data_IF_391482252009
#
_entry.id   IF_391482252009
#
_cell.length_a   1.000
_cell.length_b   1.000
_cell.length_c   1.000
_cell.angle_alpha   90.00
_cell.angle_beta   90.00
_cell.angle_gamma   90.00
#
_symmetry.space_group_name_H-M   'P 1'
#
loop_
_entity.id
_entity.type
_entity.pdbx_description
1 polymer ?
#
# COMPACT_ATOMS: atom_id res chain seq x y z
N UNK A 1 39.80 -17.16 12.64
CA UNK A 1 38.80 -18.45 12.29
C UNK A 1 38.38 -17.84 10.74
N UNK A 2 38.56 -18.51 9.97
CA UNK A 2 37.48 -17.73 8.40
C UNK A 2 36.50 -18.46 8.01
N UNK A 3 35.02 -18.49 7.73
CA UNK A 3 34.02 -18.74 6.80
C UNK A 3 33.84 -18.13 5.77
N UNK A 4 33.63 -19.08 4.68
CA UNK A 4 33.28 -18.39 3.11
C UNK A 4 31.84 -18.82 2.69
N UNK A 5 31.27 -17.86 2.81
CA UNK A 5 29.35 -18.21 2.43
C UNK A 5 29.18 -17.52 0.59
N UNK A 6 29.13 -18.42 0.08
CA UNK A 6 28.78 -17.88 -1.69
C UNK A 6 27.04 -18.02 -1.47
N UNK A 7 27.00 -17.23 -2.16
CA UNK A 7 25.35 -16.76 -2.18
C UNK A 7 24.80 -16.00 -3.79
N UNK A 8 23.50 -16.35 -3.90
CA UNK A 8 23.02 -16.03 -5.24
C UNK A 8 21.88 -15.68 -5.33
N UNK A 9 21.43 -14.38 -5.54
CA UNK A 9 20.03 -13.65 -5.80
C UNK A 9 19.10 -13.07 -4.40
N UNK A 10 20.20 -12.59 -3.70
CA UNK A 10 19.70 -12.52 -2.54
C UNK A 10 18.90 -10.96 -2.79
N UNK A 11 17.97 -10.74 -2.05
CA UNK A 11 17.11 -9.52 -2.21
C UNK A 11 17.87 -8.53 -1.23
N UNK A 12 18.28 -7.14 -1.38
CA UNK A 12 18.64 -6.29 -0.62
C UNK A 12 17.49 -5.15 -0.54
N UNK A 13 16.49 -5.29 -0.08
CA UNK A 13 15.41 -4.36 0.11
C UNK A 13 14.29 -4.77 0.93
N UNK A 14 13.99 -3.93 2.02
CA UNK A 14 12.63 -4.06 2.98
C UNK A 14 11.67 -3.33 2.25
N UNK A 15 10.54 -4.25 2.52
CA UNK A 15 9.39 -3.50 2.38
C UNK A 15 8.34 -2.95 3.94
N UNK A 16 8.67 -3.50 4.83
CA UNK A 16 8.30 -3.33 5.91
C UNK A 16 8.75 -2.08 6.54
N UNK A 17 7.62 -1.46 7.48
CA UNK A 17 8.02 -0.12 7.88
C UNK A 17 9.16 -0.23 9.39
N UNK A 18 10.27 0.91 9.08
CA UNK A 18 11.65 1.17 9.57
C UNK A 18 11.21 1.49 11.20
N UNK A 19 10.18 1.75 11.39
CA UNK A 19 9.35 2.39 12.48
C UNK A 19 9.50 0.92 13.66
N UNK A 20 9.65 -0.22 13.18
CA UNK A 20 9.39 -1.67 13.73
C UNK A 20 10.81 -2.45 13.81
N UNK A 21 11.59 -3.02 14.58
CA UNK A 21 12.18 -3.95 13.88
C UNK A 21 12.50 -5.21 14.07
N UNK A 22 13.04 -5.93 13.16
CA UNK A 22 13.80 -7.47 13.22
C UNK A 22 13.99 -7.88 14.46
N UNK A 23 14.74 -7.00 15.24
CA UNK A 23 15.54 -7.00 16.24
C UNK A 23 14.57 -6.69 17.84
N UNK A 24 13.12 -7.37 18.01
CA UNK A 24 12.57 -6.95 18.51
C UNK A 24 11.23 -8.22 18.59
N UNK A 25 10.37 -8.26 19.56
CA UNK A 25 8.86 -9.01 19.22
C UNK A 25 8.17 -8.27 18.56
N UNK A 26 7.90 -8.89 17.32
CA UNK A 26 6.54 -8.81 16.49
C UNK A 26 5.36 -8.00 17.05
N UNK A 27 4.94 -7.40 16.77
CA UNK A 27 3.45 -6.83 16.99
C UNK A 27 2.53 -7.55 16.62
N UNK A 28 1.21 -7.40 17.84
CA UNK A 28 0.35 -8.17 17.48
C UNK A 28 -0.18 -8.34 16.42
N UNK A 29 -0.24 -7.46 15.53
CA UNK A 29 -1.07 -7.59 14.22
C UNK A 29 0.09 -7.45 13.14
N UNK A 30 0.96 -7.63 13.65
CA UNK A 30 2.62 -7.83 12.37
C UNK A 30 3.03 -6.83 11.67
N UNK A 31 3.97 -6.69 11.29
CA UNK A 31 4.63 -5.60 10.80
C UNK A 31 3.72 -4.42 9.62
N UNK A 32 3.84 -3.74 9.91
CA UNK A 32 3.13 -2.25 8.48
C UNK A 32 4.20 -2.88 7.29
N UNK A 33 3.39 -3.17 5.76
CA UNK A 33 3.37 -3.10 4.67
C UNK A 33 3.64 -1.72 4.18
N UNK A 34 4.78 -1.37 3.75
CA UNK A 34 4.94 -0.07 2.91
C UNK A 34 5.47 -0.17 1.43
N UNK A 35 5.95 -1.36 0.90
CA UNK A 35 5.60 -1.78 -0.24
C UNK A 35 5.04 -1.06 -1.55
N UNK A 36 3.75 -0.40 -1.76
CA UNK A 36 2.94 -0.28 -2.03
C UNK A 36 3.59 0.89 -3.35
N UNK A 37 2.92 0.94 -4.19
CA UNK A 37 3.54 2.25 -5.43
C UNK A 37 3.08 3.49 -4.86
N UNK A 38 1.84 3.60 -4.10
CA UNK A 38 1.30 5.42 -3.31
C UNK A 38 2.65 5.50 -2.51
N UNK A 39 2.69 4.21 -1.30
CA UNK A 39 3.54 4.44 -0.03
C UNK A 39 5.33 4.53 -0.73
N UNK A 40 5.61 3.81 -2.07
CA UNK A 40 7.22 4.18 -2.54
C UNK A 40 7.08 5.65 -2.91
N UNK A 41 6.14 6.48 -3.38
CA UNK A 41 6.30 7.87 -3.72
C UNK A 41 7.05 8.36 -2.60
N UNK A 42 7.24 7.68 -1.14
CA UNK A 42 7.94 8.60 -0.67
C UNK A 42 9.23 7.93 -0.10
N UNK A 43 10.38 8.70 -0.25
CA UNK A 43 11.81 8.22 -0.08
C UNK A 43 12.40 7.66 0.53
N UNK A 44 11.88 8.06 1.74
CA UNK A 44 12.41 6.81 3.05
C UNK A 44 11.39 5.49 3.62
N UNK A 45 10.58 5.05 2.35
CA UNK A 45 10.22 3.82 2.14
C UNK A 45 10.40 3.02 1.24
N UNK A 46 11.40 4.04 0.42
CA UNK A 46 11.94 3.05 -0.64
C UNK A 46 13.59 2.06 0.01
N UNK A 47 13.49 1.52 0.81
CA UNK A 47 14.67 0.78 1.91
C UNK A 47 15.45 -0.23 0.91
N UNK A 48 16.81 0.32 0.83
CA UNK A 48 17.81 -0.56 0.63
C UNK A 48 18.37 -0.99 1.85
N UNK A 49 19.24 -2.39 1.84
CA UNK A 49 19.85 -2.75 2.85
C UNK A 49 20.87 -3.46 2.29
N UNK A 50 21.99 -3.59 3.25
CA UNK A 50 23.08 -4.02 3.03
C UNK A 50 23.59 -5.00 4.21
N UNK A 51 24.86 -5.96 4.18
CA UNK A 51 25.04 -7.14 4.98
C UNK A 51 25.12 -6.12 6.20
N UNK A 52 24.82 -6.40 7.30
CA UNK A 52 25.45 -5.69 8.64
C UNK A 52 25.73 -6.60 9.61
N UNK A 53 26.81 -6.17 11.12
CA UNK A 53 26.91 -7.51 11.81
C UNK A 53 25.18 -8.42 12.01
N UNK A 54 24.34 -7.82 12.31
CA UNK A 54 23.31 -8.52 12.60
C UNK A 54 23.01 -9.38 11.72
N UNK A 55 23.13 -9.22 10.00
CA UNK A 55 23.01 -10.21 8.71
C UNK A 55 23.92 -11.52 9.48
N UNK A 56 25.38 -11.15 9.65
CA UNK A 56 26.16 -11.94 10.15
C UNK A 56 26.57 -12.54 11.22
N UNK A 57 25.87 -12.16 12.29
CA UNK A 57 25.80 -12.88 13.42
C UNK A 57 23.77 -13.93 13.31
N UNK A 58 22.97 -13.49 12.75
CA UNK A 58 21.94 -14.19 12.09
C UNK A 58 22.29 -15.81 11.50
N UNK A 59 23.21 -15.27 10.65
CA UNK A 59 23.90 -16.78 10.12
C UNK A 59 24.42 -17.28 10.95
N UNK A 60 25.29 -16.71 11.89
CA UNK A 60 26.38 -17.94 12.57
C UNK A 60 25.78 -18.09 13.94
N UNK A 61 24.48 -17.67 14.18
CA UNK A 61 23.72 -18.53 15.36
C UNK A 61 22.99 -19.18 14.12
N UNK A 62 22.61 -19.26 12.95
CA UNK A 62 21.21 -20.29 12.01
C UNK A 62 22.15 -21.26 11.92
N UNK A 63 23.76 -21.15 11.65
CA UNK A 63 24.72 -22.72 11.16
C UNK A 63 25.12 -23.29 12.26
N UNK A 64 25.12 -23.02 13.64
CA UNK A 64 25.38 -23.43 14.58
C UNK A 64 23.71 -24.01 15.24
N UNK A 65 22.69 -24.16 14.58
CA UNK A 65 21.60 -24.63 14.96
C UNK A 65 20.49 -23.83 15.42
N UNK A 66 20.79 -23.03 15.78
CA UNK A 66 19.87 -21.75 16.69
C UNK A 66 18.39 -21.72 16.22
N UNK A 67 17.56 -21.99 16.59
CA UNK A 67 16.01 -21.91 15.94
C UNK A 67 15.39 -20.96 16.65
N UNK A 68 16.31 -20.02 18.05
CA UNK A 68 15.26 -18.61 17.81
C UNK A 68 15.86 -17.28 17.16
N UNK A 69 15.26 -16.17 17.41
CA UNK A 69 15.57 -15.05 16.44
C UNK A 69 16.69 -14.88 16.91
N UNK A 70 17.78 -14.06 16.37
CA UNK A 70 18.80 -13.13 16.64
C UNK A 70 18.58 -12.31 18.10
N UNK A 71 17.51 -11.64 18.23
CA UNK A 71 17.60 -10.81 19.67
C UNK A 71 16.92 -11.89 20.42
N UNK A 72 16.58 -12.74 20.91
CA UNK A 72 16.10 -13.68 21.84
C UNK A 72 17.18 -14.48 22.39
N UNK A 73 18.23 -14.77 21.19
CA UNK A 73 19.27 -14.87 21.38
C UNK A 73 20.49 -14.09 22.20
N UNK A 74 20.59 -13.25 21.95
CA UNK A 74 21.16 -12.02 22.64
C UNK A 74 21.05 -11.80 23.86
N UNK A 75 19.44 -12.24 24.09
CA UNK A 75 18.68 -11.72 25.60
C UNK A 75 19.02 -12.80 26.35
N UNK A 76 19.58 -13.78 26.15
CA UNK A 76 19.66 -15.26 26.29
C UNK A 76 21.12 -14.94 27.66
N UNK A 77 21.16 -15.25 28.46
CA UNK A 77 22.46 -15.53 29.34
C UNK A 77 23.74 -16.49 28.98
N UNK A 78 22.86 -17.70 28.55
CA UNK A 78 23.95 -18.57 27.47
C UNK A 78 24.10 -18.17 26.15
N UNK A 79 24.04 -16.95 25.64
CA UNK A 79 24.43 -16.45 24.58
C UNK A 79 25.71 -16.68 24.11
N UNK A 80 25.83 -18.20 22.99
CA UNK A 80 27.20 -18.65 22.70
C UNK A 80 28.05 -17.83 22.19
N UNK A 81 27.95 -16.97 21.41
CA UNK A 81 28.51 -15.67 20.88
C UNK A 81 29.00 -14.15 21.37
N UNK A 82 28.22 -14.30 23.18
CA UNK A 82 28.06 -13.09 23.88
C UNK A 82 29.89 -12.33 23.59
N UNK A 83 30.72 -13.22 23.89
CA UNK A 83 32.22 -12.92 23.90
C UNK A 83 32.99 -12.22 22.60
N UNK A 84 31.73 -12.19 21.21
CA UNK A 84 32.26 -11.75 20.34
C UNK A 84 31.46 -10.96 19.31
N UNK A 85 30.05 -11.04 19.91
CA UNK A 85 28.66 -10.12 19.31
C UNK A 85 28.69 -8.91 20.44
N UNK A 86 29.22 -8.08 20.12
CA UNK A 86 28.81 -6.41 20.56
C UNK A 86 29.77 -5.26 19.62
N UNK A 87 29.10 -4.44 19.68
CA UNK A 87 29.42 -2.65 19.07
C UNK A 87 30.46 -2.84 19.31
N UNK A 88 30.88 -1.96 18.18
CA UNK A 88 32.56 -1.61 18.30
C UNK A 88 33.58 -2.73 18.20
N UNK A 89 33.28 -4.08 18.36
CA UNK A 89 34.47 -4.94 18.43
C UNK A 89 34.87 -5.38 16.84
N UNK A 90 36.08 -5.38 17.03
CA UNK A 90 36.92 -6.30 16.15
C UNK A 90 37.19 -7.94 15.73
N UNK A 91 36.35 -7.86 16.54
CA UNK A 91 35.91 -9.43 16.96
C UNK A 91 35.30 -10.25 16.14
N UNK A 92 34.60 -9.62 14.53
CA UNK A 92 33.93 -9.94 13.61
C UNK A 92 33.85 -9.05 12.60
N UNK A 93 34.75 -9.64 11.80
CA UNK A 93 34.92 -9.01 10.74
C UNK A 93 34.42 -9.41 9.40
N UNK A 94 33.81 -8.76 8.07
CA UNK A 94 33.28 -9.01 7.28
C UNK A 94 33.44 -8.78 6.12
N UNK A 95 33.43 -9.26 4.63
CA UNK A 95 33.74 -8.59 3.11
C UNK A 95 32.88 -9.61 2.52
N UNK A 96 31.75 -8.34 2.10
CA UNK A 96 30.98 -8.66 0.95
C UNK A 96 31.47 -8.49 0.06
N UNK A 97 31.42 -8.95 -1.06
CA UNK A 97 31.77 -9.15 -2.50
C UNK A 97 30.59 -9.31 -3.63
N UNK A 98 29.33 -8.80 -2.78
CA UNK A 98 28.51 -8.85 -3.67
C UNK A 98 28.44 -8.01 -5.04
N UNK A 99 28.34 -8.89 -6.44
CA UNK A 99 27.71 -7.53 -7.37
C UNK A 99 26.20 -7.74 -7.68
N UNK A 100 25.86 -5.79 -7.44
CA UNK A 100 24.65 -6.01 -7.55
C UNK A 100 24.07 -5.79 -8.98
N UNK A 101 22.34 -6.16 -8.95
CA UNK A 101 21.52 -6.15 -10.08
C UNK A 101 20.40 -5.30 -10.09
N UNK A 102 19.94 -4.59 -10.72
CA UNK A 102 18.47 -3.89 -10.75
C UNK A 102 17.68 -4.46 -11.19
N UNK A 103 16.46 -5.54 -10.81
CA UNK A 103 15.05 -6.01 -11.27
C UNK A 103 13.93 -5.69 -10.85
N UNK A 104 13.05 -5.53 -11.24
CA UNK A 104 12.01 -4.90 -11.76
C UNK A 104 11.02 -6.54 -10.71
N UNK A 105 10.52 -6.40 -9.85
CA UNK A 105 10.02 -7.78 -8.67
C UNK A 105 8.59 -7.34 -8.74
N UNK A 106 7.75 -8.63 -8.97
CA UNK A 106 6.48 -8.11 -8.45
C UNK A 106 5.94 -8.33 -7.36
N UNK A 107 5.75 -7.74 -5.97
CA UNK A 107 5.63 -7.98 -5.05
C UNK A 107 4.33 -8.15 -4.62
N UNK A 108 3.99 -9.15 -3.16
CA UNK A 108 2.30 -8.89 -3.00
C UNK A 108 2.17 -7.90 -1.79
N UNK A 109 0.81 -7.86 -1.62
CA UNK A 109 0.12 -6.56 -1.17
C UNK A 109 -0.71 -7.19 -0.37
N UNK A 110 0.00 -7.39 1.17
CA UNK A 110 -1.31 -8.24 2.15
C UNK A 110 -2.00 -7.67 3.00
N UNK A 111 -1.80 -6.34 2.40
CA UNK A 111 -2.86 -5.47 3.94
C UNK A 111 -4.00 -5.46 3.14
N UNK A 112 -4.82 -6.02 2.01
CA UNK A 112 -6.30 -6.15 1.60
C UNK A 112 -6.71 -4.82 1.28
N UNK A 113 -5.80 -4.22 0.78
CA UNK A 113 -6.64 -2.91 -0.43
C UNK A 113 -6.72 -3.20 -1.32
N UNK A 114 -8.05 -2.58 -1.62
CA UNK A 114 -9.19 -2.52 -2.62
C UNK A 114 -8.96 -1.70 -3.99
N UNK A 115 -8.83 -2.01 -4.97
CA UNK A 115 -8.63 -0.99 -6.10
C UNK A 115 -9.79 -0.34 -6.25
N UNK A 116 -9.41 1.08 -6.69
CA UNK A 116 -10.08 2.45 -6.72
C UNK A 116 -11.15 2.17 -7.53
N UNK A 117 -10.73 1.78 -9.08
CA UNK A 117 -11.77 2.13 -10.15
C UNK A 117 -12.45 0.66 -10.92
N UNK A 118 -11.56 -0.50 -10.33
CA UNK A 118 -11.69 -1.97 -10.53
C UNK A 118 -13.08 -2.60 -9.60
N UNK A 119 -13.91 -3.69 -10.19
CA UNK A 119 -14.95 -4.22 -9.70
C UNK A 119 -15.07 -5.72 -10.20
N UNK A 120 -15.23 -6.68 -9.22
CA UNK A 120 -15.69 -8.06 -9.33
C UNK A 120 -17.02 -8.60 -9.54
N UNK A 121 -17.18 -9.95 -10.20
CA UNK A 121 -18.05 -10.31 -10.66
C UNK A 121 -19.10 -9.94 -11.66
N UNK A 122 -20.61 -9.99 -12.13
CA UNK A 122 -21.62 -9.49 -13.01
C UNK A 122 -21.97 -7.97 -12.58
N UNK A 123 -22.70 -7.40 -13.46
CA UNK A 123 -22.91 -5.96 -13.20
C UNK A 123 -24.45 -6.31 -13.32
N UNK A 124 -24.91 -5.60 -11.87
CA UNK A 124 -26.68 -5.62 -11.65
C UNK A 124 -27.20 -4.87 -12.27
N UNK A 125 -27.63 -5.20 -13.37
CA UNK A 125 -28.63 -4.45 -14.63
C UNK A 125 -29.97 -3.55 -13.96
N UNK A 126 -30.33 -5.10 -13.13
CA UNK A 126 -31.95 -5.00 -12.55
C UNK A 126 -31.82 -4.67 -11.20
N UNK A 127 -31.28 -3.51 -10.84
CA UNK A 127 -31.51 -3.05 -9.77
C UNK A 127 -32.27 -2.43 -9.40
N UNK A 128 -33.73 -2.38 -8.26
CA UNK A 128 -34.64 -1.23 -8.09
C UNK A 128 -34.40 -0.03 -8.31
N UNK A 129 -33.34 0.58 -8.20
CA UNK A 129 -32.91 1.74 -7.68
C UNK A 129 -32.78 2.22 -9.76
N UNK A 130 -32.76 1.64 -10.50
CA UNK A 130 -32.70 2.20 -11.70
C UNK A 130 -33.71 1.62 -12.78
N UNK A 131 -35.05 0.61 -11.90
CA UNK A 131 -36.14 0.37 -12.52
C UNK A 131 -37.44 0.84 -12.00
N UNK A 132 -37.28 1.21 -10.59
CA UNK A 132 -38.40 1.91 -9.70
C UNK A 132 -39.13 3.03 -11.34
N UNK A 133 -40.04 3.71 -10.55
CA UNK A 133 -40.67 5.01 -11.31
C UNK A 133 -40.15 6.41 -10.49
N UNK A 134 -39.35 6.36 -9.67
CA UNK A 134 -38.53 7.44 -9.67
C UNK A 134 -37.20 7.70 -10.11
N UNK A 135 -36.44 6.62 -10.76
CA UNK A 135 -35.23 6.32 -11.16
C UNK A 135 -35.10 7.54 -12.36
N UNK A 136 -35.56 7.79 -12.90
CA UNK A 136 -35.38 9.00 -14.17
C UNK A 136 -35.33 10.76 -13.53
N UNK A 137 -36.22 10.16 -12.67
CA UNK A 137 -36.33 11.70 -12.24
C UNK A 137 -34.88 11.84 -11.11
N UNK A 138 -34.99 10.96 -10.28
CA UNK A 138 -33.32 11.04 -9.83
C UNK A 138 -32.48 11.08 -10.25
N UNK A 139 -31.57 10.44 -11.16
CA UNK A 139 -30.78 10.10 -11.96
C UNK A 139 -30.49 11.43 -12.91
N UNK A 140 -31.80 11.60 -13.66
CA UNK A 140 -31.79 12.79 -14.63
C UNK A 140 -31.00 14.14 -13.59
N UNK A 141 -30.80 14.22 -12.40
CA UNK A 141 -30.17 15.25 -11.75
C UNK A 141 -28.61 15.20 -12.90
N UNK A 142 -27.64 14.24 -12.82
CA UNK A 142 -26.67 14.29 -13.58
C UNK A 142 -26.61 14.42 -14.83
N UNK A 143 -27.76 14.55 -15.51
CA UNK A 143 -28.10 14.91 -16.95
C UNK A 143 -27.79 16.42 -16.96
N UNK A 144 -28.53 17.52 -16.10
CA UNK A 144 -28.64 18.91 -16.37
C UNK A 144 -27.22 19.35 -16.40
N UNK A 145 -26.73 20.27 -17.22
CA UNK A 145 -25.62 21.18 -17.40
C UNK A 145 -25.75 22.10 -15.64
N UNK A 146 -24.87 22.86 -15.55
CA UNK A 146 -23.82 23.45 -14.66
C UNK A 146 -24.82 24.34 -13.93
N UNK A 147 -26.11 25.53 -14.83
CA UNK A 147 -27.20 26.24 -14.91
C UNK A 147 -27.97 26.01 -14.51
N UNK A 148 -28.46 24.56 -14.99
CA UNK A 148 -29.64 24.15 -14.97
C UNK A 148 -29.73 23.53 -13.60
N UNK A 149 -28.54 22.83 -12.65
CA UNK A 149 -28.33 22.06 -11.89
C UNK A 149 -28.71 23.39 -10.75
N UNK A 150 -28.38 24.70 -11.00
CA UNK A 150 -27.90 25.59 -10.15
C UNK A 150 -29.56 26.06 -9.82
N UNK A 151 -30.29 26.01 -10.49
CA UNK A 151 -31.60 26.52 -11.16
C UNK A 151 -32.60 25.29 -10.05
N UNK A 152 -32.15 23.97 -10.43
CA UNK A 152 -32.81 22.88 -9.75
C UNK A 152 -32.40 23.13 -8.10
N UNK A 153 -31.48 23.46 -7.57
CA UNK A 153 -31.23 23.61 -6.22
C UNK A 153 -32.00 24.69 -5.78
N UNK A 154 -32.34 25.76 -6.21
CA UNK A 154 -32.22 26.91 -6.04
C UNK A 154 -34.25 27.32 -6.00
N UNK A 155 -34.57 26.92 -6.85
CA UNK A 155 -36.18 26.64 -7.24
C UNK A 155 -37.03 25.52 -7.35
N UNK A 156 -36.21 24.25 -6.85
CA UNK A 156 -37.29 23.32 -6.79
C UNK A 156 -38.04 22.55 -7.75
N UNK A 157 -37.02 22.54 -8.93
CA UNK A 157 -37.81 22.85 -10.62
C UNK A 157 -37.75 21.09 -10.35
N UNK A 158 -38.96 20.55 -11.26
CA UNK A 158 -39.09 19.40 -12.09
C UNK A 158 -38.04 18.81 -12.31
N UNK A 159 -37.41 17.96 -12.71
CA UNK A 159 -36.23 17.34 -13.45
C UNK A 159 -36.89 16.53 -14.22
N UNK A 160 -36.71 17.09 -15.51
CA UNK A 160 -36.97 16.61 -16.71
C UNK A 160 -36.07 15.65 -17.63
N UNK A 161 -34.85 16.31 -17.45
CA UNK A 161 -33.82 15.79 -18.13
C UNK A 161 -33.83 13.95 -18.04
N UNK A 162 -33.48 13.56 -19.24
CA UNK A 162 -33.09 11.50 -19.21
C UNK A 162 -31.67 11.63 -19.21
N UNK A 163 -31.73 10.31 -18.48
CA UNK A 163 -30.09 9.56 -19.11
C UNK A 163 -30.03 7.99 -18.73
N UNK A 164 -29.59 7.49 -19.27
CA UNK A 164 -29.23 5.92 -19.40
C UNK A 164 -29.28 5.49 -17.83
N UNK A 165 -30.04 4.87 -17.19
CA UNK A 165 -30.02 4.67 -15.51
C UNK A 165 -29.80 3.25 -15.71
N UNK A 166 -27.80 2.68 -15.85
CA UNK A 166 -27.35 1.51 -15.15
C UNK A 166 -26.08 2.02 -14.38
N UNK A 167 -25.50 0.98 -13.61
CA UNK A 167 -24.56 1.29 -13.14
C UNK A 167 -23.11 1.68 -13.96
N UNK A 168 -22.80 1.41 -15.21
CA UNK A 168 -22.22 1.81 -15.78
C UNK A 168 -22.02 3.17 -16.29
N UNK A 169 -23.68 3.16 -16.99
CA UNK A 169 -23.57 4.63 -17.53
C UNK A 169 -23.65 5.83 -16.35
N UNK A 170 -24.07 5.43 -15.39
CA UNK A 170 -24.26 6.71 -13.96
C UNK A 170 -22.72 6.80 -13.78
N UNK A 171 -21.71 5.57 -13.75
CA UNK A 171 -20.40 6.29 -12.88
C UNK A 171 -19.51 6.89 -14.17
N UNK A 172 -19.67 6.25 -14.98
CA UNK A 172 -19.07 7.01 -16.30
C UNK A 172 -19.39 8.81 -16.37
N UNK A 173 -20.78 9.18 -15.99
CA UNK A 173 -21.17 10.32 -15.99
C UNK A 173 -20.29 11.24 -14.77
N UNK A 174 -20.44 10.54 -13.30
CA UNK A 174 -20.10 10.75 -12.42
C UNK A 174 -18.43 11.32 -12.64
N UNK A 175 -18.24 10.34 -13.26
CA UNK A 175 -16.39 10.26 -14.03
C UNK A 175 -15.80 11.54 -14.56
N UNK A 176 -17.55 11.76 -15.67
CA UNK A 176 -17.60 12.87 -16.71
C UNK A 176 -16.91 14.22 -15.50
N UNK A 177 -18.20 14.31 -14.93
CA UNK A 177 -18.48 15.98 -14.07
C UNK A 177 -17.14 16.11 -13.31
N UNK A 178 -16.64 14.49 -12.71
CA UNK A 178 -15.48 14.91 -11.70
C UNK A 178 -14.41 15.81 -12.23
N UNK A 179 -14.24 15.50 -13.56
CA UNK A 179 -13.07 15.95 -14.63
C UNK A 179 -13.32 17.19 -14.91
N UNK A 180 -14.73 18.14 -14.92
CA UNK A 180 -15.23 19.76 -14.87
C UNK A 180 -14.33 20.33 -14.20
N UNK A 181 -13.91 21.23 -14.95
CA UNK A 181 -13.03 22.78 -13.73
C UNK A 181 -13.88 23.11 -12.70
N UNK A 182 -13.00 23.87 -12.43
CA UNK A 182 -13.31 24.83 -10.92
C UNK A 182 -14.34 25.96 -11.27
N UNK A 183 -15.95 26.44 -11.10
CA UNK A 183 -16.26 27.30 -11.69
C UNK A 183 -16.28 28.44 -10.26
N UNK A 184 -16.14 30.04 -11.13
CA UNK A 184 -16.19 31.15 -10.48
C UNK A 184 -17.77 30.81 -8.94
N UNK A 185 -17.65 31.31 -8.06
CA UNK A 185 -18.48 31.14 -6.79
C UNK A 185 -19.09 32.89 -7.08
N UNK A 186 -20.06 32.38 -7.71
CA UNK A 186 -20.75 33.90 -8.61
C UNK A 186 -22.08 33.93 -8.96
N UNK A 187 -23.20 34.78 -8.75
CA UNK A 187 -24.55 34.48 -9.03
C UNK A 187 -25.73 33.60 -8.96
N UNK A 188 -26.30 33.08 -9.31
CA UNK A 188 -26.92 31.74 -9.12
C UNK A 188 -26.19 30.37 -8.87
N UNK A 189 -24.57 30.24 -8.76
CA UNK A 189 -24.22 29.58 -8.55
C UNK A 189 -23.44 29.51 -6.95
N UNK A 190 -23.62 30.49 -6.52
CA UNK A 190 -23.71 30.97 -5.07
C UNK A 190 -24.52 30.98 -4.38
N UNK A 191 -25.88 30.83 -4.63
CA UNK A 191 -26.87 31.00 -3.72
C UNK A 191 -27.12 29.42 -3.96
N UNK A 192 -26.93 28.85 -5.11
CA UNK A 192 -27.01 27.32 -5.06
C UNK A 192 -26.07 26.84 -3.41
N UNK A 193 -24.62 27.19 -3.88
CA UNK A 193 -23.81 26.55 -2.41
C UNK A 193 -24.20 27.12 -1.37
N UNK A 194 -25.02 28.65 -0.72
CA UNK A 194 -25.30 28.88 0.28
C UNK A 194 -26.48 28.18 0.88
N UNK A 195 -27.61 27.68 -0.10
CA UNK A 195 -28.91 26.82 0.18
C UNK A 195 -28.64 25.52 0.40
N UNK A 196 -26.86 24.96 -0.03
CA UNK A 196 -26.71 23.61 0.17
C UNK A 196 -26.12 23.54 1.36
N UNK A 197 -24.95 24.62 1.78
CA UNK A 197 -24.81 24.72 2.73
C UNK A 197 -25.47 24.92 4.20
N UNK A 198 -26.69 25.59 4.14
CA UNK A 198 -27.48 25.33 4.76
C UNK A 198 -28.39 23.94 5.21
N UNK A 199 -28.41 23.79 3.88
CA UNK A 199 -29.40 22.13 3.99
C UNK A 199 -28.34 20.77 4.55
N UNK A 200 -26.83 21.02 4.28
CA UNK A 200 -25.98 20.07 4.89
C UNK A 200 -25.18 20.74 5.24
N UNK A 201 -25.46 21.00 6.82
CA UNK A 201 -24.12 21.13 7.41
C UNK A 201 -22.54 20.14 7.80
N UNK A 202 -21.50 21.01 7.40
CA UNK A 202 -19.97 20.68 7.57
C UNK A 202 -19.69 20.00 6.04
N UNK A 203 -20.55 20.64 4.98
CA UNK A 203 -19.65 20.10 3.57
C UNK A 203 -18.98 21.48 3.47
N UNK A 204 -17.99 21.32 2.40
CA UNK A 204 -16.73 22.31 2.07
C UNK A 204 -17.39 22.41 0.10
N UNK A 205 -18.16 22.93 -0.20
CA UNK A 205 -18.63 23.06 -1.86
C UNK A 205 -17.37 24.01 -2.36
N UNK A 206 -16.17 24.57 -1.86
CA UNK A 206 -15.25 25.64 -2.47
C UNK A 206 -13.78 24.69 -2.29
N UNK A 207 -13.01 24.79 -3.20
CA UNK A 207 -11.44 25.17 -3.36
C UNK A 207 -10.76 25.66 -2.86
N UNK A 208 -9.63 25.60 -2.17
CA UNK A 208 -8.49 26.44 -1.95
C UNK A 208 -8.34 27.85 -2.01
N UNK A 209 -8.80 28.06 -3.53
CA UNK A 209 -9.58 28.92 -4.16
C UNK A 209 -10.13 29.86 -4.26
N UNK A 210 -11.31 29.06 -3.39
CA UNK A 210 -12.29 29.75 -3.05
C UNK A 210 -13.71 29.07 -4.45
N UNK A 211 -13.57 28.40 -5.77
CA UNK A 211 -14.13 28.65 -6.70
C UNK A 211 -15.01 26.59 -6.09
N UNK A 212 -15.84 26.84 -6.40
CA UNK A 212 -17.03 25.81 -6.59
C UNK A 212 -16.37 24.33 -7.42
N UNK A 213 -16.39 23.09 -6.86
CA UNK A 213 -16.23 22.31 -7.20
C UNK A 213 -17.26 21.28 -7.94
N UNK A 214 -17.87 21.39 -8.95
CA UNK A 214 -19.22 21.06 -9.44
C UNK A 214 -19.70 19.65 -9.74
N UNK A 215 -18.74 18.44 -9.05
CA UNK A 215 -18.98 16.83 -8.99
C UNK A 215 -19.72 17.39 -7.19
N UNK A 216 -19.49 17.96 -6.28
CA UNK A 216 -20.05 17.99 -5.02
C UNK A 216 -21.47 19.03 -5.44
N UNK A 217 -21.51 19.44 -6.12
CA UNK A 217 -22.74 20.57 -6.02
C UNK A 217 -23.92 19.21 -6.72
N UNK A 218 -23.52 18.28 -8.25
CA UNK A 218 -24.05 17.47 -8.29
C UNK A 218 -24.15 16.13 -7.50
N UNK A 219 -23.16 15.91 -6.55
CA UNK A 219 -23.47 14.64 -5.18
C UNK A 219 -24.90 15.08 -4.23
N UNK A 220 -24.40 16.48 -4.43
CA UNK A 220 -25.29 17.05 -2.99
C UNK A 220 -27.19 17.15 -3.54
N UNK A 221 -27.02 17.43 -4.54
CA UNK A 221 -28.23 17.66 -5.18
C UNK A 221 -28.84 16.44 -5.54
N UNK A 222 -27.98 15.41 -5.79
CA UNK A 222 -28.82 14.06 -5.81
C UNK A 222 -29.58 13.28 -4.39
N UNK A 223 -28.51 14.11 -3.55
CA UNK A 223 -28.99 14.31 -1.84
C UNK A 223 -30.62 15.06 -1.42
N UNK A 224 -30.68 16.15 -2.30
CA UNK A 224 -31.45 17.27 -2.42
C UNK A 224 -32.93 16.41 -2.69
N UNK A 225 -32.28 15.67 -4.14
CA UNK A 225 -33.50 14.85 -4.86
C UNK A 225 -33.99 14.16 -4.04
N UNK A 226 -33.25 13.13 -3.95
CA UNK A 226 -33.73 11.69 -2.87
C UNK A 226 -34.38 12.59 -1.87
N UNK A 227 -34.29 13.34 -0.89
CA UNK A 227 -35.51 13.96 0.10
C UNK A 227 -36.59 14.25 -0.35
N UNK A 228 -36.48 15.50 -1.98
CA UNK A 228 -37.72 15.68 -2.57
C UNK A 228 -38.40 14.75 -2.77
N UNK A 229 -37.98 13.61 -3.49
CA UNK A 229 -38.82 12.62 -4.24
C UNK A 229 -39.10 11.87 -2.99
N UNK A 230 -38.58 11.52 -1.98
CA UNK A 230 -39.50 10.84 -0.72
C UNK A 230 -40.88 11.21 -0.46
N UNK A 231 -41.56 12.85 -1.08
CA UNK A 231 -42.69 13.30 -0.43
C UNK A 231 -43.59 12.11 -1.17
N UNK A 232 -43.40 11.75 -2.54
CA UNK A 232 -44.04 11.45 -3.69
C UNK A 232 -43.95 9.93 -3.99
N UNK A 233 -42.55 9.24 -3.42
CA UNK A 233 -41.90 7.97 -3.67
C UNK A 233 -41.30 7.18 -2.38
N UNK A 234 -41.65 6.37 -2.51
CA UNK A 234 -40.57 5.16 -1.75
C UNK A 234 -39.26 5.03 -2.26
N UNK A 235 -38.44 5.36 -1.73
CA UNK A 235 -36.58 5.71 -2.41
C UNK A 235 -36.00 4.68 -1.09
N UNK A 236 -36.73 3.64 -0.80
CA UNK A 236 -35.70 2.75 -0.18
C UNK A 236 -34.84 2.08 -0.92
N UNK A 237 -35.39 1.74 -1.58
CA UNK A 237 -34.64 1.23 -2.98
C UNK A 237 -33.26 2.08 -2.67
N UNK A 238 -33.28 2.99 -2.73
CA UNK A 238 -32.32 4.06 -3.20
C UNK A 238 -31.16 4.32 -2.53
N UNK A 239 -31.63 3.94 -1.01
CA UNK A 239 -30.51 4.43 0.54
C UNK A 239 -30.46 3.25 0.90
N UNK A 240 -28.97 3.00 1.41
CA UNK A 240 -28.15 2.16 2.63
C UNK A 240 -29.27 2.61 3.33
N UNK A 241 -28.62 1.46 4.73
CA UNK A 241 -29.18 1.63 5.71
C UNK A 241 -28.89 2.70 6.50
N UNK A 242 -27.86 2.80 6.16
CA UNK A 242 -27.61 4.76 6.99
C UNK A 242 -28.23 5.58 6.25
N UNK A 243 -29.69 5.43 5.40
CA UNK A 243 -29.74 6.45 4.96
C UNK A 243 -29.04 7.26 3.60
N UNK A 244 -27.45 6.66 3.80
CA UNK A 244 -26.98 7.12 2.43
C UNK A 244 -27.52 6.75 0.81
N UNK A 245 -26.45 7.38 -0.21
CA UNK A 245 -26.89 6.44 -1.36
C UNK A 245 -25.37 5.78 -1.28
N UNK A 246 -25.65 4.59 -1.75
CA UNK A 246 -24.40 3.29 -1.81
C UNK A 246 -23.08 4.85 -2.87
N UNK A 247 -21.57 4.48 -2.11
CA UNK A 247 -20.54 4.90 -3.28
C UNK A 247 -20.91 6.38 -3.40
N UNK A 248 -21.90 7.18 -2.87
CA UNK A 248 -21.62 8.70 -3.06
C UNK A 248 -22.13 9.57 -2.04
N UNK A 249 -21.19 10.55 -1.17
CA UNK A 249 -21.06 11.31 -0.39
C UNK A 249 -21.77 12.67 -0.99
N UNK A 250 -22.35 13.50 -0.18
CA UNK A 250 -22.41 15.06 -0.23
C UNK A 250 -21.36 15.84 -1.06
N UNK A 251 -20.03 15.40 -0.66
CA UNK A 251 -18.54 16.08 -1.40
C UNK A 251 -18.11 15.35 -3.13
N UNK A 252 -18.92 14.10 -3.34
CA UNK A 252 -18.33 13.61 -4.66
C UNK A 252 -18.60 11.78 -4.22
N UNK A 253 -17.94 10.96 -5.19
CA UNK A 253 -18.56 9.51 -5.09
C UNK A 253 -16.92 8.93 -5.02
N UNK A 254 -17.39 7.40 -4.97
CA UNK A 254 -15.98 6.72 -4.46
C UNK A 254 -16.35 5.45 -5.67
N UNK A 255 -16.04 5.00 -6.76
CA UNK A 255 -16.66 4.35 -7.98
C UNK A 255 -16.24 3.13 -7.19
N UNK A 256 -15.16 2.17 -6.29
CA UNK A 256 -15.62 0.97 -5.79
C UNK A 256 -16.03 0.62 -5.04
N UNK A 257 -17.01 1.59 -4.46
CA UNK A 257 -18.14 1.59 -3.26
C UNK A 257 -19.42 1.44 -3.76
N UNK A 258 -19.65 2.74 -4.94
CA UNK A 258 -20.53 2.29 -6.25
C UNK A 258 -20.93 1.02 -6.77
N UNK A 259 -19.56 1.00 -7.38
CA UNK A 259 -19.57 -0.48 -8.07
C UNK A 259 -19.96 -1.97 -7.27
N UNK A 260 -19.62 -1.90 -6.19
CA UNK A 260 -19.49 -2.68 -5.11
C UNK A 260 -21.19 -3.06 -4.81
N UNK A 261 -21.72 -1.83 -4.78
CA UNK A 261 -23.11 -1.81 -4.66
C UNK A 261 -24.33 -2.96 -5.42
N UNK A 262 -23.52 -2.61 -7.14
CA UNK A 262 -24.53 -2.74 -8.28
C UNK A 262 -23.75 -4.20 -9.12
N UNK A 263 -22.47 -5.11 -8.22
CA UNK A 263 -21.88 -5.89 -8.67
C UNK A 263 -21.96 -7.42 -8.01
N UNK A 264 -22.08 -8.18 -7.90
CA UNK A 264 -22.27 -9.10 -7.18
C UNK A 264 -21.07 -10.04 -6.46
N UNK A 265 -20.33 -9.80 -7.03
CA UNK A 265 -18.37 -9.78 -6.13
C UNK A 265 -18.12 -8.62 -5.67
N UNK A 266 -16.87 -9.36 -4.40
CA UNK A 266 -16.54 -8.23 -3.63
C UNK A 266 -15.89 -7.08 -4.43
N UNK A 267 -15.31 -5.93 -3.40
CA UNK A 267 -14.12 -4.96 -3.88
C UNK A 267 -13.30 -5.92 -4.69
N UNK A 268 -12.48 -5.23 -5.43
CA UNK A 268 -11.35 -6.09 -6.34
C UNK A 268 -10.41 -5.88 -5.40
N UNK A 269 -9.36 -6.78 -5.08
CA UNK A 269 -8.11 -6.95 -3.74
C UNK A 269 -7.07 -6.24 -4.85
N UNK A 270 -6.25 -5.91 -4.28
CA UNK A 270 -4.62 -5.24 -5.40
C UNK A 270 -3.86 -6.22 -4.56
N UNK A 271 -3.74 -7.27 -5.20
CA UNK A 271 -2.93 -8.12 -5.16
C UNK A 271 -1.61 -8.59 -4.76
N UNK A 272 -1.38 -6.96 -4.91
CA UNK A 272 0.60 -6.41 -5.19
C UNK A 272 0.87 -5.26 -6.53
N UNK A 273 2.01 -4.92 -6.27
CA UNK A 273 2.72 -4.24 -7.68
C UNK A 273 3.69 -3.91 -7.83
N UNK A 274 4.42 -4.04 -9.01
CA UNK A 274 5.68 -3.92 -8.85
C UNK A 274 6.52 -3.08 -7.88
N UNK A 275 7.52 -3.46 -7.60
CA UNK A 275 8.51 -2.86 -6.64
C UNK A 275 9.26 -2.00 -7.38
N UNK A 276 9.22 -0.64 -7.56
CA UNK A 276 9.19 0.43 -8.62
C UNK A 276 8.89 1.95 -7.43
N UNK A 277 10.23 2.86 -7.51
CA UNK A 277 9.99 4.33 -7.53
C UNK A 277 10.29 5.33 -8.69
N UNK A 278 9.56 5.90 -9.31
CA UNK A 278 9.79 6.92 -10.01
C UNK A 278 9.80 8.08 -9.73
N UNK A 279 10.84 8.57 -10.21
CA UNK A 279 10.96 10.55 -9.24
C UNK A 279 11.81 11.54 -10.45
N UNK A 280 11.30 12.46 -10.85
CA UNK A 280 12.12 13.27 -11.13
C UNK A 280 12.56 14.39 -10.53
N UNK A 281 14.18 14.21 -10.78
CA UNK A 281 14.80 15.07 -10.14
C UNK A 281 15.33 16.49 -10.95
N UNK A 282 15.80 17.51 -10.25
CA UNK A 282 16.39 18.34 -10.79
C UNK A 282 17.47 18.53 -11.79
N UNK A 283 18.16 18.56 -13.59
CA UNK A 283 19.11 18.39 -13.56
C UNK A 283 19.32 17.10 -14.65
N UNK A 284 18.73 15.67 -13.83
CA UNK A 284 18.36 14.17 -14.41
C UNK A 284 17.41 14.07 -14.43
N UNK A 285 16.34 14.44 -14.78
CA UNK A 285 15.22 14.06 -15.33
C UNK A 285 14.34 12.93 -14.74
N UNK A 286 13.90 11.82 -15.23
CA UNK A 286 13.41 10.98 -14.97
C UNK A 286 14.05 10.11 -13.92
N UNK A 287 14.35 9.53 -12.81
CA UNK A 287 14.98 8.68 -12.06
C UNK A 287 13.92 7.71 -11.71
N UNK A 288 14.38 6.18 -12.40
CA UNK A 288 13.47 4.97 -11.86
C UNK A 288 14.19 3.77 -10.95
N UNK A 289 14.17 3.80 -9.37
CA UNK A 289 15.02 2.91 -8.73
C UNK A 289 13.58 1.43 -8.57
N UNK A 290 14.57 0.53 -8.56
CA UNK A 290 13.96 -1.26 -8.54
C UNK A 290 14.45 -1.43 -7.72
N UNK A 291 14.18 -3.04 -7.39
CA UNK A 291 14.48 -3.89 -6.47
C UNK A 291 16.02 -4.30 -6.83
N UNK A 292 17.09 -4.34 -5.65
CA UNK A 292 18.63 -4.33 -5.46
C UNK A 292 18.76 -6.13 -5.51
N UNK A 293 18.85 -6.60 -6.51
CA UNK A 293 19.70 -8.08 -6.01
C UNK A 293 21.25 -8.05 -5.95
N UNK A 294 21.12 -9.34 -5.07
CA UNK A 294 23.21 -9.16 -4.95
C UNK A 294 23.15 -10.56 -5.06
N UNK A 295 24.25 -11.17 -5.73
CA UNK A 295 25.09 -12.66 -5.84
C UNK A 295 26.70 -12.15 -5.88
N UNK A 296 27.59 -13.08 -5.10
CA UNK A 296 29.15 -13.22 -4.71
C UNK A 296 28.66 -14.24 -3.19
N UNK A 297 29.92 -13.34 -2.77
CA UNK A 297 30.80 -14.12 -1.57
C UNK A 297 30.73 -13.52 -0.79
N UNK A 298 30.43 -13.77 0.78
CA UNK A 298 30.43 -12.99 1.83
C UNK A 298 31.74 -13.82 2.72
N UNK A 299 32.73 -13.54 2.77
CA UNK A 299 33.60 -13.68 3.74
C UNK A 299 33.35 -13.20 4.98
N UNK A 300 33.54 -13.77 6.32
CA UNK A 300 33.53 -13.82 7.44
C UNK A 300 34.96 -13.99 8.58
N UNK A 301 35.45 -13.47 9.21
CA UNK A 301 37.04 -13.37 9.91
C UNK A 301 36.09 -13.47 11.20
N UNK A 302 36.33 -14.34 12.08
CA UNK A 302 36.23 -14.38 13.42
C UNK A 302 37.54 -14.13 14.05
N UNK A 303 37.85 -13.22 14.71
CA UNK A 303 38.88 -13.49 16.36
C UNK A 303 39.03 -14.16 17.23
N UNK A 304 39.05 -15.33 16.90
CA UNK A 304 38.80 -16.54 18.65
C UNK A 304 39.69 -17.44 18.41
N UNK A 305 40.59 -18.01 19.29
CA UNK A 305 41.47 -18.94 19.62
C UNK A 305 41.36 -20.02 18.80
N UNK A 306 41.97 -20.60 18.18
CA UNK A 306 41.73 -22.03 17.74
C UNK A 306 41.23 -22.75 18.06
N UNK A 307 41.23 -22.86 19.63
CA UNK A 307 40.43 -24.26 20.29
C UNK A 307 38.87 -23.92 20.21
N UNK A 308 38.30 -22.24 20.05
CA UNK A 308 37.60 -21.72 20.04
C UNK A 308 36.80 -21.93 18.45
N UNK A 309 37.16 -22.09 17.65
CA UNK A 309 37.31 -22.06 16.14
C UNK A 309 37.26 -23.76 15.55
N UNK A 310 37.65 -24.35 16.30
CA UNK A 310 37.32 -25.97 16.44
C UNK A 310 35.89 -26.41 17.25
N UNK A 311 35.90 -25.80 17.93
CA UNK A 311 34.38 -25.77 18.55
C UNK A 311 33.49 -25.23 17.79
N UNK A 312 33.46 -24.09 17.39
CA UNK A 312 32.48 -23.62 16.32
C UNK A 312 32.54 -24.18 15.18
N UNK A 313 33.38 -24.85 14.59
CA UNK A 313 33.53 -25.97 12.91
C UNK A 313 32.94 -26.97 13.47
N UNK A 314 32.89 -27.52 14.68
CA UNK A 314 32.36 -29.05 15.20
C UNK A 314 30.79 -28.79 15.25
N UNK A 315 30.60 -27.47 16.21
CA UNK A 315 28.51 -26.95 16.14
C UNK A 315 28.52 -27.06 14.64
N UNK A 316 28.88 -26.37 13.95
CA UNK A 316 28.37 -26.37 12.55
C UNK A 316 28.27 -27.77 12.18
N UNK A 317 29.19 -28.41 12.17
CA UNK A 317 29.15 -29.85 11.11
C UNK A 317 28.13 -31.09 12.23
N UNK A 318 27.91 -31.30 13.22
CA UNK A 318 26.99 -31.50 13.97
C UNK A 318 25.33 -31.14 13.81
N UNK A 319 25.26 -29.54 13.57
CA UNK A 319 24.02 -28.63 13.60
C UNK A 319 23.35 -29.52 12.09
N UNK A 320 24.42 -29.61 10.85
CA UNK A 320 24.24 -30.46 9.56
C UNK A 320 23.21 -29.50 8.47
N UNK A 321 23.47 -27.42 8.87
CA UNK A 321 22.96 -27.11 8.13
C UNK A 321 23.37 -26.42 6.67
N UNK A 322 22.78 -26.84 5.64
CA UNK A 322 23.56 -27.22 4.38
C UNK A 322 23.48 -26.01 3.37
N UNK A 323 22.38 -25.28 3.56
CA UNK A 323 21.63 -23.96 2.31
C UNK A 323 20.98 -22.94 3.29
N UNK A 324 20.96 -21.74 3.43
CA UNK A 324 19.85 -20.78 3.93
C UNK A 324 19.98 -20.06 2.93
N UNK A 325 19.24 -18.42 3.20
CA UNK A 325 19.12 -17.42 2.59
C UNK A 325 19.81 -16.63 3.31
N UNK A 326 21.07 -15.30 2.30
CA UNK A 326 21.28 -14.13 2.92
C UNK A 326 20.24 -13.22 3.25
N UNK A 327 20.37 -12.93 4.20
CA UNK A 327 18.80 -11.42 4.29
C UNK A 327 17.80 -11.77 4.54
N UNK A 328 17.31 -11.78 2.85
CA UNK A 328 16.11 -11.61 2.70
C UNK A 328 16.04 -13.00 0.92
N UNK A 329 15.61 -13.76 0.40
CA UNK A 329 15.37 -14.54 0.04
C UNK A 329 16.76 -15.05 -0.73
N UNK A 330 16.60 -16.35 -2.18
CA UNK A 330 17.83 -16.01 -2.22
C UNK A 330 18.50 -17.65 -1.71
N UNK A 331 20.04 -18.26 -2.18
CA UNK A 331 20.24 -18.45 -1.58
C UNK A 331 21.86 -18.89 -1.13
N UNK A 332 21.90 -19.29 -0.16
CA UNK A 332 23.18 -19.15 0.58
C UNK A 332 23.79 -20.67 0.97
N UNK A 333 25.23 -20.90 0.75
CA UNK A 333 25.82 -21.75 1.33
C UNK A 333 27.60 -21.35 2.12
N UNK A 334 27.81 -22.46 2.54
CA UNK A 334 29.29 -22.25 3.08
C UNK A 334 30.08 -23.26 2.16
N UNK A 335 30.60 -22.30 1.42
CA UNK A 335 31.47 -23.04 -0.07
C UNK A 335 32.75 -23.38 -0.19
N UNK A 336 33.57 -23.34 1.23
CA UNK A 336 34.64 -23.86 1.27
C UNK A 336 34.79 -24.67 3.06
N UNK A 337 35.74 -25.38 2.90
CA UNK A 337 36.15 -25.83 3.91
C UNK A 337 36.72 -24.79 5.27
N UNK A 338 35.76 -24.95 6.71
CA UNK A 338 36.05 -23.52 7.31
C UNK A 338 37.35 -23.94 7.72
N UNK A 339 38.11 -22.48 7.93
CA UNK A 339 39.77 -22.66 8.19
C UNK A 339 39.65 -22.13 9.69
N UNK A 340 40.11 -23.00 10.44
CA UNK A 340 40.49 -23.08 11.89
C UNK A 340 41.04 -22.26 12.53
N UNK A 341 42.45 -21.33 11.55
CA UNK A 341 43.47 -20.94 12.64
C UNK A 341 43.09 -19.72 12.80
N UNK A 342 43.85 -19.16 13.75
CA UNK A 342 43.86 -17.60 14.08
C UNK A 342 44.26 -16.57 13.43
N UNK A 343 43.50 -15.42 13.47
CA UNK A 343 43.19 -14.17 12.58
C UNK A 343 44.97 -13.96 12.74
N UNK A 344 45.65 -13.94 11.23
CA UNK A 344 47.16 -13.09 11.78
C UNK A 344 46.72 -11.45 11.48
N UNK A 345 47.15 -10.74 13.08
CA UNK A 345 47.06 -9.29 12.79
C UNK A 345 48.04 -8.67 11.35
#
# INVERSE_FOLDING_TARGET
MKIIIDYDSSWRNSFLDPSTSNNEPLPKNGRKFIGSMTSLRKPENFIKRDITLDTVMGILNRVIGDQRKLYQARDSDDYFFKAIDYANSDKVIFKDTGIETSEMTYIRNITGSTDQNSFTGAIKTNDAMFSSDYSAEFWGILALDFEALCQFIVSNTKVTATIPANPVSIIEKLELLNKEKAVANEGIANEAVEYLKQRFEGIEYLNKKSEIMPISLYCSSLYLQLDRLAQYFNMDSAKTKAGGISGISKRGFTTKDFMSRFTTGDKKKIWGNPYIRKERIKGIGEVTSLMTKASGQLEINLDVSREKAKEIKSMIENAGVSSFYLGKKGLAYISQEIDTRELKQ
#
